data_IF_256419553561
#
_entry.id   IF_256419553561
#
_cell.length_a   1.000
_cell.length_b   1.000
_cell.length_c   1.000
_cell.angle_alpha   90.00
_cell.angle_beta   90.00
_cell.angle_gamma   90.00
#
_symmetry.space_group_name_H-M   'P 1'
#
loop_
_entity.id
_entity.type
_entity.pdbx_description
1 polymer ?
#
# COMPACT_ATOMS: atom_id res chain seq x y z
N UNK A 1 33.19 -20.84 3.60
CA UNK A 1 31.92 -21.54 3.29
C UNK A 1 31.16 -21.94 3.13
N UNK A 2 30.41 -22.40 4.78
CA UNK A 2 29.80 -22.80 4.78
C UNK A 2 28.34 -22.07 5.31
N UNK A 3 28.35 -20.81 5.70
CA UNK A 3 26.98 -20.24 6.44
C UNK A 3 26.19 -20.06 4.68
N UNK A 4 26.77 -19.21 3.71
CA UNK A 4 26.88 -19.03 2.19
C UNK A 4 25.71 -19.91 1.61
N UNK A 5 26.60 -21.24 1.22
CA UNK A 5 25.44 -22.60 1.04
C UNK A 5 24.18 -22.97 1.73
N UNK A 6 23.94 -22.37 3.00
CA UNK A 6 23.16 -22.53 3.98
C UNK A 6 21.64 -21.80 3.57
N UNK A 7 21.97 -20.37 3.68
CA UNK A 7 21.28 -18.78 3.54
C UNK A 7 20.80 -19.22 1.53
N UNK A 8 21.89 -20.02 0.54
CA UNK A 8 21.13 -19.88 -0.70
C UNK A 8 19.99 -20.60 -0.88
N UNK A 9 19.00 -21.33 -0.28
CA UNK A 9 18.32 -21.96 -0.51
C UNK A 9 16.85 -20.92 -0.33
N UNK A 10 17.08 -20.09 0.78
CA UNK A 10 16.09 -18.92 1.97
C UNK A 10 16.24 -17.66 0.69
N UNK A 11 17.34 -17.67 0.37
CA UNK A 11 17.77 -16.22 -0.68
C UNK A 11 16.74 -16.64 -1.98
N UNK A 12 17.08 -17.79 -2.36
CA UNK A 12 16.06 -18.17 -3.57
C UNK A 12 14.63 -18.22 -3.34
N UNK A 13 14.54 -18.34 -2.31
CA UNK A 13 12.92 -18.49 -2.11
C UNK A 13 12.56 -17.16 -2.00
N UNK A 14 12.99 -16.34 -1.38
CA UNK A 14 12.50 -14.96 -1.29
C UNK A 14 12.42 -14.44 -2.79
N UNK A 15 13.35 -14.42 -3.86
CA UNK A 15 13.53 -14.00 -5.42
C UNK A 15 12.00 -14.93 -5.74
N UNK A 16 12.10 -15.86 -5.86
CA UNK A 16 11.00 -16.85 -6.43
C UNK A 16 9.54 -16.01 -6.09
N UNK A 17 9.07 -16.05 -4.52
CA UNK A 17 8.18 -14.83 -4.21
C UNK A 17 7.71 -13.60 -4.87
N UNK A 18 8.76 -12.87 -4.81
CA UNK A 18 9.23 -11.73 -5.54
C UNK A 18 8.15 -11.86 -7.16
N UNK A 19 8.99 -12.45 -7.81
CA UNK A 19 8.57 -13.22 -9.14
C UNK A 19 7.43 -13.59 -9.16
N UNK A 20 6.93 -14.42 -8.27
CA UNK A 20 5.47 -15.04 -8.38
C UNK A 20 4.60 -13.71 -8.03
N UNK A 21 4.79 -13.00 -7.00
CA UNK A 21 3.73 -12.12 -6.87
C UNK A 21 3.66 -11.03 -8.31
N UNK A 22 4.92 -10.32 -9.02
CA UNK A 22 4.74 -9.84 -9.70
C UNK A 22 4.00 -10.56 -11.47
N UNK A 23 3.88 -11.71 -11.34
CA UNK A 23 3.88 -12.71 -12.21
C UNK A 23 2.51 -13.10 -11.95
N UNK A 24 1.68 -12.83 -10.87
CA UNK A 24 0.47 -13.39 -10.64
C UNK A 24 -0.28 -11.85 -11.27
N UNK A 25 -0.19 -10.54 -10.55
CA UNK A 25 -0.48 -9.48 -11.30
C UNK A 25 0.32 -9.02 -12.65
N UNK A 26 0.10 -9.55 -13.21
CA UNK A 26 0.64 -9.60 -15.18
C UNK A 26 -0.57 -10.09 -15.68
N UNK A 27 -1.20 -8.76 -16.29
CA UNK A 27 -0.66 -7.43 -16.91
C UNK A 27 -1.05 -6.44 -16.29
N UNK A 28 -1.75 -6.36 -14.87
CA UNK A 28 -2.62 -4.97 -14.64
C UNK A 28 -1.24 -4.48 -13.88
N UNK A 29 -0.54 -4.39 -13.38
CA UNK A 29 1.12 -3.87 -13.11
C UNK A 29 1.46 -3.35 -13.44
N UNK A 30 1.47 -3.75 -15.21
CA UNK A 30 2.32 -3.18 -16.31
C UNK A 30 1.70 -2.32 -17.22
N UNK A 31 0.21 -2.68 -17.09
CA UNK A 31 -1.04 -1.83 -17.78
C UNK A 31 -1.52 -0.28 -17.07
N UNK A 32 -0.66 -0.29 -15.46
CA UNK A 32 -1.41 0.76 -14.45
C UNK A 32 -2.48 0.30 -14.20
N UNK A 33 -3.08 -0.63 -14.27
CA UNK A 33 -4.85 -1.29 -13.69
C UNK A 33 -5.14 -0.43 -12.14
N UNK A 34 -5.74 -0.06 -11.78
CA UNK A 34 -5.90 -0.34 -10.26
C UNK A 34 -6.70 -1.31 -10.05
N UNK A 35 -6.80 -2.33 -9.10
CA UNK A 35 -7.94 -3.22 -8.87
C UNK A 35 -8.63 -2.63 -8.08
N UNK A 36 -10.03 -2.48 -8.38
CA UNK A 36 -11.26 -2.07 -8.25
C UNK A 36 -11.56 -2.54 -6.66
N UNK A 37 -11.29 -1.58 -5.63
CA UNK A 37 -11.86 -1.99 -4.30
C UNK A 37 -13.17 -0.98 -3.78
N UNK A 38 -14.31 -1.40 -3.55
CA UNK A 38 -15.79 -0.77 -3.65
C UNK A 38 -15.04 0.48 -2.53
N UNK A 39 -14.29 0.17 -1.22
CA UNK A 39 -13.88 0.77 -0.07
C UNK A 39 -13.38 1.75 -0.42
N UNK A 40 -12.12 1.47 -1.20
CA UNK A 40 -11.31 2.50 -1.96
C UNK A 40 -12.06 3.41 -2.33
N UNK A 41 -13.01 3.37 -3.43
CA UNK A 41 -13.84 4.12 -4.73
C UNK A 41 -14.61 4.97 -3.72
N UNK A 42 -15.30 4.52 -2.56
CA UNK A 42 -15.76 4.89 -1.54
C UNK A 42 -14.56 5.91 -0.66
N UNK A 43 -14.19 5.97 -0.17
CA UNK A 43 -12.84 6.92 0.47
C UNK A 43 -12.43 7.97 -0.55
N UNK A 44 -12.29 7.09 -1.91
CA UNK A 44 -11.96 8.69 -2.74
C UNK A 44 -12.87 9.74 -3.18
N UNK A 45 -14.61 9.03 -3.09
CA UNK A 45 -15.59 10.10 -3.52
C UNK A 45 -15.82 11.11 -1.83
N UNK A 46 -15.48 10.31 -0.56
CA UNK A 46 -15.43 11.08 1.08
C UNK A 46 -14.13 12.32 0.88
N UNK A 47 -13.03 12.35 0.52
CA UNK A 47 -12.15 12.82 0.17
C UNK A 47 -12.11 14.13 -0.87
N UNK A 48 -12.87 13.77 -1.72
CA UNK A 48 -13.17 14.84 -2.98
C UNK A 48 -13.34 15.85 -2.37
N UNK A 49 -13.99 16.90 -2.35
CA UNK A 49 -14.65 17.90 -1.66
C UNK A 49 -13.42 18.75 -0.56
N UNK A 50 -12.46 18.35 0.05
CA UNK A 50 -11.67 18.05 1.10
C UNK A 50 -10.41 18.66 -0.28
N UNK A 51 -9.91 17.46 -1.23
CA UNK A 51 -9.12 17.10 -1.90
C UNK A 51 -9.65 18.60 -3.33
N UNK A 52 -10.33 18.93 -3.39
CA UNK A 52 -10.64 20.05 -3.93
C UNK A 52 -10.45 21.40 -3.33
N UNK A 53 -10.90 21.76 -2.05
CA UNK A 53 -10.08 22.68 -1.32
C UNK A 53 -8.99 22.69 -1.32
N UNK A 54 -7.82 22.00 -1.53
CA UNK A 54 -6.89 21.77 -1.07
C UNK A 54 -6.25 22.35 -2.57
N UNK A 55 -6.21 21.70 -3.39
CA UNK A 55 -5.90 22.42 -4.76
C UNK A 55 -6.27 23.89 -5.31
N UNK A 56 -7.34 24.46 -4.80
CA UNK A 56 -7.81 25.62 -4.71
C UNK A 56 -6.50 26.97 -4.12
N UNK A 57 -6.76 26.34 -2.42
CA UNK A 57 -6.69 27.33 -1.75
C UNK A 57 -4.85 26.60 -1.53
N UNK A 58 -4.45 25.37 -1.46
CA UNK A 58 -3.08 25.13 -1.02
C UNK A 58 -3.01 24.75 0.12
N UNK A 59 -4.35 25.35 0.83
CA UNK A 59 -4.39 24.81 2.58
C UNK A 59 -4.88 23.22 2.86
N UNK A 60 -4.53 22.61 3.79
CA UNK A 60 -5.11 21.35 4.53
C UNK A 60 -6.41 21.47 5.02
N UNK A 61 -7.53 20.81 4.12
CA UNK A 61 -8.72 20.86 4.83
C UNK A 61 -8.64 19.58 5.49
N UNK A 62 -8.99 19.51 6.66
CA UNK A 62 -9.53 18.69 7.90
C UNK A 62 -10.78 18.29 8.34
N UNK A 63 -11.70 18.50 7.24
CA UNK A 63 -13.06 18.61 7.07
C UNK A 63 -13.85 18.08 6.01
N UNK A 64 -14.77 16.92 6.03
CA UNK A 64 -15.19 16.88 4.93
C UNK A 64 -16.72 16.70 4.91
N UNK A 65 -17.24 17.40 4.16
CA UNK A 65 -19.38 17.68 4.43
C UNK A 65 -19.65 16.46 3.52
N UNK A 66 -19.04 15.65 2.93
CA UNK A 66 -19.54 14.60 1.90
C UNK A 66 -20.54 13.59 2.50
N UNK A 67 -19.82 13.30 4.34
CA UNK A 67 -20.79 11.74 4.84
C UNK A 67 -20.96 12.40 6.25
N UNK A 68 -22.02 11.48 6.65
CA UNK A 68 -22.70 12.18 8.29
C UNK A 68 -23.41 13.48 8.57
N UNK A 69 -23.21 14.79 7.53
CA UNK A 69 -23.59 16.15 7.92
C UNK A 69 -22.10 16.30 8.30
N UNK A 70 -21.13 15.76 7.85
CA UNK A 70 -19.80 16.34 8.55
C UNK A 70 -18.80 16.08 9.06
N UNK A 71 -17.58 15.60 8.70
CA UNK A 71 -16.76 14.51 9.63
C UNK A 71 -15.46 15.06 9.57
N UNK A 72 -14.26 14.78 10.60
CA UNK A 72 -12.97 14.81 10.13
C UNK A 72 -12.44 13.76 8.89
N UNK A 73 -11.47 14.73 8.37
CA UNK A 73 -11.43 14.09 7.11
C UNK A 73 -9.78 12.67 7.20
N UNK A 74 -9.46 12.92 8.84
CA UNK A 74 -8.41 11.78 9.05
C UNK A 74 -8.93 10.34 9.41
N UNK A 75 -9.98 10.10 9.31
CA UNK A 75 -10.85 8.71 9.65
C UNK A 75 -11.69 8.02 8.35
N UNK A 76 -11.53 9.26 7.42
CA UNK A 76 -12.18 8.22 6.06
C UNK A 76 -11.41 8.52 4.85
N UNK A 77 -10.70 9.64 5.01
CA UNK A 77 -9.85 10.10 3.53
C UNK A 77 -8.84 11.73 3.61
N UNK A 78 -7.68 11.33 4.52
CA UNK A 78 -7.52 12.73 4.55
C UNK A 78 -6.44 12.85 3.25
N UNK A 79 -6.64 14.15 2.79
CA UNK A 79 -5.97 15.01 1.84
C UNK A 79 -4.86 15.22 1.94
N UNK A 80 -3.91 14.67 2.62
CA UNK A 80 -2.68 15.29 3.23
C UNK A 80 -1.74 13.95 3.43
N UNK A 81 -0.37 13.69 3.31
CA UNK A 81 0.45 12.42 3.68
C UNK A 81 0.43 12.63 5.59
N UNK A 82 0.57 12.08 6.43
CA UNK A 82 1.05 11.74 7.39
C UNK A 82 2.54 11.56 7.40
N UNK A 83 3.29 12.69 7.83
CA UNK A 83 4.99 12.65 8.07
C UNK A 83 5.00 12.29 9.53
N UNK A 84 4.65 11.13 10.03
CA UNK A 84 5.06 10.46 11.47
C UNK A 84 5.48 9.63 11.29
N UNK A 85 6.68 9.21 12.03
CA UNK A 85 7.69 8.23 11.85
C UNK A 85 7.01 6.93 11.41
N UNK A 86 5.97 6.44 12.31
CA UNK A 86 4.77 5.25 11.51
C UNK A 86 5.06 5.29 10.38
N UNK A 87 4.81 6.08 9.35
CA UNK A 87 4.54 6.38 7.93
C UNK A 87 5.98 6.07 7.49
N UNK A 88 6.69 6.41 7.79
CA UNK A 88 8.31 6.23 7.03
C UNK A 88 8.68 5.27 7.26
N UNK A 89 8.00 3.99 8.35
CA UNK A 89 8.71 2.57 9.04
C UNK A 89 7.75 1.84 7.74
N UNK A 90 6.51 2.21 7.82
CA UNK A 90 5.62 1.39 6.54
C UNK A 90 5.78 2.00 5.26
N UNK A 91 6.04 2.53 4.84
CA UNK A 91 6.93 2.92 3.66
C UNK A 91 8.12 2.15 3.10
N UNK A 92 8.99 2.35 4.34
CA UNK A 92 10.23 1.49 4.35
C UNK A 92 9.94 -0.20 4.36
N UNK A 93 9.15 -0.31 4.96
CA UNK A 93 8.40 -1.95 5.45
C UNK A 93 7.84 -2.38 3.78
N UNK A 94 6.91 -1.48 2.59
CA UNK A 94 6.42 -2.06 1.76
C UNK A 94 7.80 -1.90 0.77
N UNK A 95 9.08 -1.88 0.68
CA UNK A 95 10.12 -1.86 -0.50
C UNK A 95 9.55 -1.51 -1.63
N UNK A 96 9.18 0.18 -1.90
CA UNK A 96 8.59 0.78 -2.71
C UNK A 96 7.76 -0.28 -3.81
N UNK A 97 7.32 -1.43 -3.33
CA UNK A 97 6.68 -2.57 -4.24
C UNK A 97 4.94 -1.82 -4.54
N UNK A 98 4.53 -2.25 -5.33
CA UNK A 98 2.65 -2.22 -5.35
C UNK A 98 2.02 -2.45 -4.67
N UNK A 99 1.11 -1.75 -3.68
CA UNK A 99 0.46 -2.31 -2.44
C UNK A 99 0.18 -3.80 -2.52
N UNK A 100 -0.39 -4.08 -3.60
CA UNK A 100 -1.41 -5.52 -3.91
C UNK A 100 -0.16 -7.08 -4.14
N UNK A 101 1.18 -6.28 -4.70
CA UNK A 101 2.32 -7.51 -4.77
C UNK A 101 2.97 -7.09 -3.78
N UNK A 102 3.07 -6.64 -2.83
CA UNK A 102 3.64 -6.14 -1.43
C UNK A 102 2.75 -7.23 -0.61
N UNK A 103 1.49 -7.26 -0.57
CA UNK A 103 0.33 -8.22 0.45
C UNK A 103 0.90 -9.69 0.22
N UNK A 104 0.86 -9.92 -0.95
CA UNK A 104 0.83 -11.25 -1.62
C UNK A 104 2.50 -11.62 -1.29
N UNK A 105 3.56 -11.14 -1.90
CA UNK A 105 5.05 -11.30 -1.56
C UNK A 105 4.84 -11.57 0.70
N UNK A 106 4.20 -10.76 1.06
CA UNK A 106 4.74 -10.95 2.35
C UNK A 106 3.74 -11.85 3.00
N UNK A 107 2.63 -11.79 2.40
CA UNK A 107 1.93 -13.53 3.10
C UNK A 107 3.25 -14.85 2.52
N UNK A 108 3.35 -14.81 1.71
CA UNK A 108 4.14 -15.89 0.88
C UNK A 108 5.56 -15.97 1.86
N UNK A 109 6.22 -14.76 1.94
CA UNK A 109 7.55 -15.28 3.37
C UNK A 109 6.89 -15.37 4.77
N UNK A 110 5.90 -14.57 5.26
CA UNK A 110 5.56 -14.40 6.77
C UNK A 110 5.21 -16.52 6.36
N UNK A 111 4.86 -16.80 5.60
CA UNK A 111 4.27 -18.31 5.74
C UNK A 111 5.08 -19.43 5.32
N UNK A 112 6.25 -18.86 4.84
CA UNK A 112 7.64 -19.81 4.73
C UNK A 112 8.56 -19.43 5.88
N UNK A 113 8.88 -18.59 6.49
CA UNK A 113 9.08 -18.03 7.78
C UNK A 113 8.68 -19.36 8.93
N UNK A 114 7.36 -19.31 8.67
CA UNK A 114 6.76 -19.87 10.22
C UNK A 114 6.64 -21.46 9.91
N UNK A 115 6.80 -22.05 8.58
CA UNK A 115 7.56 -23.23 8.38
C UNK A 115 8.76 -23.64 8.73
N UNK A 116 9.55 -23.08 8.82
CA UNK A 116 10.79 -23.06 8.82
C UNK A 116 11.73 -23.60 10.18
#
# INVERSE_FOLDING_TARGET
MSTFKKCLPDVLAVILFVVLSFAYFFPADTEGRILYRHDSAAGVGFGRDASEYNKQTGDICRWTNSAFCGMPTYQSAPSYKSMDALHMVADAYHLWLPDYVWYLFAYMLGFYILLR
#
